data_IF_977894310281
#
_entry.id   IF_977894310281
#
_cell.length_a   1.000
_cell.length_b   1.000
_cell.length_c   1.000
_cell.angle_alpha   90.00
_cell.angle_beta   90.00
_cell.angle_gamma   90.00
#
_symmetry.space_group_name_H-M   'P 1'
#
loop_
_entity.id
_entity.type
_entity.pdbx_description
1 polymer ?
#
# COMPACT_ATOMS: atom_id res chain seq x y z
N UNK A 1 22.53 -21.77 24.80
CA UNK A 1 21.58 -21.18 24.24
C UNK A 1 21.80 -21.89 22.50
N UNK A 2 22.79 -21.38 22.37
CA UNK A 2 23.16 -21.58 20.49
C UNK A 2 23.58 -23.63 20.67
N UNK A 3 23.95 -24.22 21.40
CA UNK A 3 23.82 -25.62 20.91
C UNK A 3 22.25 -26.13 20.47
N UNK A 4 20.86 -26.02 21.19
CA UNK A 4 20.03 -26.40 21.41
C UNK A 4 19.77 -26.05 19.74
N UNK A 5 19.48 -24.76 19.45
CA UNK A 5 18.90 -23.89 17.84
C UNK A 5 19.85 -24.82 16.84
N UNK A 6 21.02 -25.24 16.69
CA UNK A 6 21.69 -26.20 16.01
C UNK A 6 21.64 -27.53 15.79
N UNK A 7 20.92 -28.37 16.81
CA UNK A 7 20.53 -29.37 17.08
C UNK A 7 19.14 -29.69 16.39
N UNK A 8 18.17 -28.55 16.12
CA UNK A 8 16.74 -28.65 16.42
C UNK A 8 16.99 -28.51 14.13
N UNK A 9 17.59 -27.63 13.98
CA UNK A 9 17.76 -27.54 12.36
C UNK A 9 18.62 -28.72 12.02
N UNK A 10 19.35 -29.60 12.42
CA UNK A 10 19.63 -30.71 11.70
C UNK A 10 18.76 -31.72 11.98
N UNK A 11 18.14 -31.57 13.02
CA UNK A 11 17.03 -32.63 13.31
C UNK A 11 15.91 -32.17 12.02
N UNK A 12 15.81 -31.18 11.87
CA UNK A 12 14.64 -30.95 10.77
C UNK A 12 15.67 -31.15 9.23
N UNK A 13 17.00 -31.04 9.10
CA UNK A 13 17.58 -31.90 7.98
C UNK A 13 17.32 -33.32 7.82
N UNK A 14 17.52 -33.72 8.82
CA UNK A 14 17.28 -35.19 8.49
C UNK A 14 15.91 -35.52 8.78
N UNK A 15 14.91 -35.12 9.20
CA UNK A 15 13.97 -35.73 8.73
C UNK A 15 13.36 -35.24 7.60
N UNK A 16 14.02 -34.61 6.89
CA UNK A 16 13.66 -34.33 5.32
C UNK A 16 14.76 -34.99 4.62
N UNK A 17 15.66 -35.50 4.86
CA UNK A 17 16.61 -36.62 3.81
C UNK A 17 16.23 -37.97 4.27
N UNK A 18 15.43 -38.68 5.50
CA UNK A 18 14.24 -39.36 5.75
C UNK A 18 13.11 -39.47 4.57
N UNK A 19 12.63 -38.44 4.24
CA UNK A 19 11.50 -37.98 3.59
C UNK A 19 11.68 -38.72 2.28
N UNK A 20 12.61 -37.78 1.56
CA UNK A 20 13.33 -37.41 0.26
C UNK A 20 13.45 -39.10 0.37
N UNK A 21 14.35 -39.68 0.86
CA UNK A 21 14.71 -41.28 0.65
C UNK A 21 13.34 -42.19 0.77
N UNK A 22 12.33 -41.94 1.26
CA UNK A 22 10.77 -42.63 1.41
C UNK A 22 10.10 -42.62 0.32
N UNK A 23 10.34 -41.06 -0.31
CA UNK A 23 9.81 -40.71 -1.42
C UNK A 23 10.53 -41.08 -2.48
N UNK A 24 11.70 -41.72 -2.92
CA UNK A 24 12.66 -41.51 -3.67
C UNK A 24 13.00 -40.92 -4.77
N UNK A 25 13.25 -39.19 -4.01
CA UNK A 25 13.61 -38.26 -4.35
C UNK A 25 15.22 -38.49 -4.49
N UNK A 26 15.59 -37.57 -5.54
CA UNK A 26 17.43 -38.15 -5.59
C UNK A 26 17.62 -36.27 -5.96
N UNK A 27 17.18 -35.74 -6.14
CA UNK A 27 17.41 -33.96 -5.85
C UNK A 27 16.39 -33.15 -5.34
N UNK A 28 17.16 -32.53 -4.01
CA UNK A 28 16.60 -31.33 -3.53
C UNK A 28 15.61 -29.89 -4.33
N UNK A 29 15.45 -30.49 -5.85
CA UNK A 29 14.52 -29.26 -6.63
C UNK A 29 13.47 -30.21 -6.85
N UNK A 30 13.88 -31.70 -6.73
CA UNK A 30 12.49 -32.48 -6.88
C UNK A 30 11.57 -32.56 -5.80
N UNK A 31 11.55 -31.87 -4.79
CA UNK A 31 11.14 -32.30 -3.57
C UNK A 31 10.29 -30.95 -3.82
N UNK A 32 8.76 -31.20 -3.64
CA UNK A 32 7.58 -30.17 -3.92
C UNK A 32 6.35 -30.27 -2.90
N UNK A 33 6.70 -31.14 -1.60
CA UNK A 33 6.16 -31.59 -0.93
C UNK A 33 6.71 -31.89 0.70
N UNK A 34 6.28 -31.19 1.44
CA UNK A 34 7.07 -31.34 3.26
C UNK A 34 6.31 -31.48 4.55
N UNK A 35 6.12 -32.75 4.66
CA UNK A 35 5.37 -33.35 5.92
C UNK A 35 6.67 -32.97 7.69
N UNK A 36 6.33 -32.16 7.88
CA UNK A 36 7.09 -31.66 9.63
C UNK A 36 6.18 -31.27 10.57
N UNK A 37 4.87 -32.34 10.58
CA UNK A 37 4.01 -32.09 11.72
C UNK A 37 4.07 -33.30 12.68
N UNK A 38 3.72 -32.66 14.20
CA UNK A 38 4.06 -33.45 15.56
C UNK A 38 5.52 -33.72 15.39
N UNK A 39 6.52 -32.49 15.10
CA UNK A 39 7.62 -33.06 15.78
C UNK A 39 8.53 -32.45 16.90
N UNK A 40 7.87 -31.38 17.65
CA UNK A 40 7.60 -30.63 18.62
C UNK A 40 8.96 -29.80 18.16
N UNK A 41 8.43 -29.06 16.96
CA UNK A 41 10.53 -28.44 16.43
C UNK A 41 10.15 -27.04 16.98
N UNK A 42 11.17 -26.04 17.58
CA UNK A 42 10.91 -25.13 17.56
C UNK A 42 11.70 -24.10 16.90
N UNK A 43 12.78 -24.78 15.84
CA UNK A 43 12.90 -24.38 15.06
C UNK A 43 13.42 -24.78 13.85
N UNK A 44 13.45 -24.29 12.93
CA UNK A 44 13.55 -24.92 10.95
C UNK A 44 14.47 -24.75 10.40
N UNK A 45 15.29 -25.58 10.15
CA UNK A 45 16.39 -25.33 8.91
C UNK A 45 15.75 -24.75 7.49
N UNK A 46 17.09 -23.93 6.88
CA UNK A 46 16.54 -23.08 5.62
C UNK A 46 15.87 -23.85 4.87
N UNK A 47 15.11 -23.48 3.98
CA UNK A 47 14.28 -24.67 2.94
C UNK A 47 14.77 -23.75 1.52
N UNK A 48 15.73 -22.71 1.49
CA UNK A 48 15.91 -22.07 0.31
C UNK A 48 16.55 -22.76 -0.98
N UNK A 49 17.16 -24.06 -0.33
CA UNK A 49 17.56 -25.10 -1.34
C UNK A 49 16.47 -25.92 -2.52
N UNK A 50 15.10 -26.05 -1.55
CA UNK A 50 13.89 -26.44 -2.23
C UNK A 50 13.20 -25.97 -2.91
N UNK A 51 13.64 -24.89 -4.30
CA UNK A 51 13.08 -24.47 -4.97
C UNK A 51 11.54 -24.77 -5.97
N UNK A 52 11.21 -26.04 -5.37
CA UNK A 52 9.86 -26.48 -6.60
C UNK A 52 9.02 -26.27 -4.90
N UNK A 53 9.30 -26.32 -3.97
CA UNK A 53 8.20 -26.27 -2.57
C UNK A 53 7.15 -26.08 -3.20
N UNK A 54 6.22 -26.85 -2.80
CA UNK A 54 4.53 -26.44 -3.53
C UNK A 54 3.39 -26.53 -2.11
N UNK A 55 4.20 -27.66 -1.08
CA UNK A 55 3.38 -27.76 0.12
C UNK A 55 4.04 -27.70 1.84
N UNK A 56 3.93 -27.15 2.38
CA UNK A 56 4.60 -27.27 3.47
C UNK A 56 3.70 -27.66 5.17
N UNK A 57 3.90 -28.94 5.63
CA UNK A 57 2.90 -29.01 6.74
C UNK A 57 3.84 -28.97 8.24
N UNK A 58 3.67 -27.82 8.68
CA UNK A 58 4.41 -27.95 10.16
C UNK A 58 3.66 -27.97 10.99
N UNK A 59 2.44 -28.12 11.09
CA UNK A 59 1.20 -28.34 12.39
C UNK A 59 1.97 -28.76 13.38
N UNK A 60 1.14 -28.89 14.47
CA UNK A 60 1.35 -29.39 15.73
C UNK A 60 3.23 -29.63 15.88
N UNK A 61 3.96 -28.16 15.89
CA UNK A 61 5.10 -27.84 16.47
C UNK A 61 4.65 -26.93 17.87
N UNK A 62 6.53 -26.36 17.81
CA UNK A 62 5.97 -25.12 18.98
C UNK A 62 6.93 -23.58 18.42
N UNK A 63 7.24 -23.52 16.92
CA UNK A 63 7.31 -22.78 16.45
C UNK A 63 7.00 -21.08 16.77
N UNK A 64 8.03 -20.30 16.77
CA UNK A 64 7.35 -19.27 17.24
C UNK A 64 7.69 -18.26 16.20
N UNK A 65 8.90 -18.61 15.53
CA UNK A 65 9.31 -17.38 14.10
C UNK A 65 9.63 -18.72 13.26
N UNK A 66 9.40 -17.79 12.00
CA UNK A 66 10.04 -18.74 10.30
C UNK A 66 10.46 -17.80 9.97
N UNK A 67 11.52 -18.57 9.36
CA UNK A 67 12.57 -17.27 8.51
C UNK A 67 12.93 -17.72 7.49
N UNK A 68 12.50 -19.50 6.79
CA UNK A 68 13.38 -20.03 6.14
C UNK A 68 12.35 -19.74 4.66
N UNK A 69 11.21 -18.98 4.66
CA UNK A 69 10.88 -19.21 3.10
C UNK A 69 10.63 -18.20 2.61
N UNK A 70 11.63 -17.27 2.33
CA UNK A 70 12.09 -16.33 1.53
C UNK A 70 12.14 -16.27 0.11
N UNK A 71 13.07 -17.43 -0.19
CA UNK A 71 13.08 -17.70 -1.52
C UNK A 71 11.84 -18.75 -2.09
N UNK A 72 11.04 -18.87 -1.20
CA UNK A 72 10.07 -20.38 -2.16
C UNK A 72 8.85 -19.62 -2.42
N UNK A 73 9.15 -18.84 -3.42
CA UNK A 73 7.67 -17.93 -3.97
C UNK A 73 6.57 -18.93 -5.01
N UNK A 74 6.77 -20.22 -4.88
CA UNK A 74 5.84 -21.12 -5.84
C UNK A 74 5.08 -22.39 -3.93
N UNK A 75 4.87 -21.43 -2.98
CA UNK A 75 4.45 -22.38 -2.27
C UNK A 75 2.95 -21.56 -2.18
N UNK A 76 2.13 -22.71 -2.33
CA UNK A 76 0.61 -22.59 -2.97
C UNK A 76 -0.05 -23.12 -0.89
N UNK A 77 0.80 -24.09 -0.76
CA UNK A 77 -0.08 -24.76 0.61
C UNK A 77 0.56 -24.37 2.13
N UNK A 78 0.29 -23.55 2.99
CA UNK A 78 1.18 -23.65 4.25
C UNK A 78 0.52 -23.40 5.09
N UNK A 79 0.20 -24.84 6.07
CA UNK A 79 -0.06 -25.30 7.36
C UNK A 79 0.73 -25.63 8.39
N UNK A 80 0.05 -23.78 9.43
CA UNK A 80 0.82 -24.11 9.89
C UNK A 80 0.07 -23.63 11.77
N UNK A 81 -1.02 -24.21 11.86
CA UNK A 81 -1.63 -24.58 12.95
C UNK A 81 -1.08 -25.30 14.02
N UNK A 82 -1.57 -24.94 15.47
CA UNK A 82 -1.03 -25.78 16.32
C UNK A 82 0.19 -25.21 16.67
N UNK A 83 0.56 -24.18 16.58
CA UNK A 83 1.92 -23.69 16.80
C UNK A 83 1.89 -22.33 17.82
N UNK A 84 3.27 -22.21 18.35
CA UNK A 84 3.27 -21.09 19.02
C UNK A 84 3.93 -19.50 18.56
N UNK A 85 3.45 -19.21 17.42
CA UNK A 85 3.87 -18.11 16.18
C UNK A 85 2.97 -16.47 17.16
N UNK A 86 4.23 -15.76 17.45
CA UNK A 86 3.40 -14.57 18.37
C UNK A 86 3.18 -13.05 16.61
N UNK A 87 3.84 -13.42 15.68
CA UNK A 87 4.54 -12.48 14.85
C UNK A 87 4.78 -13.69 13.49
N UNK A 88 4.10 -12.77 12.50
CA UNK A 88 4.51 -13.32 10.58
C UNK A 88 4.79 -12.54 10.00
N UNK A 89 5.46 -11.47 10.72
CA UNK A 89 6.45 -10.52 9.74
C UNK A 89 7.22 -10.41 9.25
N UNK A 90 7.40 -10.04 8.10
CA UNK A 90 8.83 -10.64 6.97
C UNK A 90 8.83 -12.51 6.43
N UNK A 91 8.18 -12.89 6.95
CA UNK A 91 7.90 -14.03 6.49
C UNK A 91 6.73 -14.93 5.69
N UNK A 92 5.68 -13.64 5.14
CA UNK A 92 4.57 -14.00 3.92
C UNK A 92 4.78 -13.43 2.98
N UNK A 93 5.38 -11.86 3.39
CA UNK A 93 5.60 -10.79 1.99
C UNK A 93 5.99 -11.53 0.63
N UNK A 94 6.91 -12.86 0.50
CA UNK A 94 7.56 -13.24 -0.62
C UNK A 94 6.71 -14.60 -1.43
N UNK A 95 5.70 -14.90 -0.28
CA UNK A 95 4.61 -15.55 -0.75
C UNK A 95 3.50 -15.62 -1.73
N UNK A 96 4.24 -15.09 -3.27
CA UNK A 96 2.58 -14.45 -3.36
C UNK A 96 2.05 -15.61 -4.78
N UNK A 97 2.32 -16.48 -4.68
CA UNK A 97 1.42 -17.98 -5.08
C UNK A 97 0.81 -18.41 -4.26
N UNK A 98 0.78 -18.21 -2.80
CA UNK A 98 -0.10 -18.83 -1.59
C UNK A 98 -1.51 -18.80 -1.95
N UNK A 99 -2.31 -19.56 -1.56
CA UNK A 99 -3.80 -19.94 -1.90
C UNK A 99 -4.50 -20.61 -0.57
N UNK A 100 -3.72 -21.39 0.54
CA UNK A 100 -4.00 -21.37 1.30
C UNK A 100 -2.63 -21.48 2.72
N UNK A 101 -3.46 -20.72 3.94
CA UNK A 101 -2.93 -20.19 5.13
C UNK A 101 -3.53 -21.30 5.90
N UNK A 102 -2.70 -21.91 6.86
CA UNK A 102 -3.68 -22.09 8.32
C UNK A 102 -2.78 -21.71 9.51
N UNK A 103 -3.28 -20.92 9.68
CA UNK A 103 -2.51 -20.31 10.93
C UNK A 103 -3.51 -20.29 12.66
N UNK A 104 -4.95 -21.11 12.31
CA UNK A 104 -5.29 -21.55 13.64
C UNK A 104 -4.73 -21.84 14.25
N UNK A 105 -5.08 -21.58 16.19
CA UNK A 105 -4.40 -21.93 17.68
C UNK A 105 -2.78 -22.16 17.46
N UNK A 106 -2.49 -20.72 16.95
CA UNK A 106 -1.22 -19.78 17.52
C UNK A 106 -1.65 -18.53 18.45
N UNK A 107 -0.58 -17.89 18.48
CA UNK A 107 -0.10 -16.21 19.62
C UNK A 107 -0.16 -15.31 18.81
N UNK A 108 -0.77 -15.03 17.54
CA UNK A 108 -0.96 -13.66 16.61
C UNK A 108 -1.71 -13.04 17.53
N UNK A 109 -1.25 -11.62 17.90
CA UNK A 109 -1.38 -10.45 18.59
C UNK A 109 -2.17 -9.33 17.84
N UNK A 110 -1.14 -9.50 16.79
CA UNK A 110 -1.26 -7.97 16.01
C UNK A 110 -2.14 -8.14 14.67
N UNK A 111 -3.45 -7.55 14.45
CA UNK A 111 -4.00 -7.71 13.05
C UNK A 111 -3.55 -6.87 12.02
N UNK A 112 -2.88 -5.59 12.61
CA UNK A 112 -2.78 -4.76 11.33
C UNK A 112 -1.15 -5.47 10.72
N UNK A 113 -0.24 -5.36 11.37
CA UNK A 113 1.33 -6.35 10.83
C UNK A 113 0.61 -7.60 9.96
N UNK A 114 -0.25 -8.50 10.89
CA UNK A 114 -0.53 -9.67 10.06
C UNK A 114 -1.31 -9.69 8.42
N UNK A 115 -1.84 -8.62 8.65
CA UNK A 115 -2.76 -8.17 7.14
C UNK A 115 -1.60 -7.63 5.94
N UNK A 116 -0.64 -6.36 6.76
CA UNK A 116 -0.03 -5.87 6.08
C UNK A 116 1.12 -6.77 5.63
N UNK A 117 1.29 -8.14 5.80
CA UNK A 117 1.97 -9.22 5.11
C UNK A 117 0.83 -10.05 4.13
N UNK A 118 -0.30 -10.21 4.07
CA UNK A 118 -1.17 -10.54 3.42
C UNK A 118 -1.19 -9.75 1.69
N UNK A 119 -1.45 -8.67 2.25
CA UNK A 119 -1.87 -7.62 1.45
C UNK A 119 -1.08 -8.06 -0.55
N UNK A 120 -0.05 -8.35 -0.21
CA UNK A 120 0.73 -8.96 -1.40
C UNK A 120 0.44 -9.51 -1.91
N UNK A 121 -0.30 -10.83 -1.14
CA UNK A 121 -1.10 -12.27 -1.79
C UNK A 121 -1.84 -12.26 -2.78
N UNK A 122 -1.92 -12.23 -3.75
CA UNK A 122 -3.03 -12.06 -4.96
C UNK A 122 -3.74 -13.13 -4.90
N UNK A 123 -2.93 -14.27 -4.59
CA UNK A 123 -3.32 -16.10 -5.43
C UNK A 123 -4.58 -16.52 -3.35
N UNK A 124 -4.26 -15.80 -2.55
CA UNK A 124 -4.53 -16.52 -1.09
C UNK A 124 -6.25 -15.90 -1.30
N UNK A 125 -7.11 -17.43 -1.02
CA UNK A 125 -8.72 -17.97 -1.56
C UNK A 125 -8.86 -18.61 -0.01
N UNK A 126 -8.12 -19.41 1.31
CA UNK A 126 -8.58 -20.00 1.82
C UNK A 126 -7.72 -19.09 3.30
N UNK A 127 -8.00 -18.52 4.11
CA UNK A 127 -7.72 -18.42 5.60
C UNK A 127 -7.94 -18.91 6.71
N UNK A 128 -7.00 -19.40 7.58
CA UNK A 128 -7.73 -19.58 9.32
C UNK A 128 -7.24 -18.80 10.39
N UNK A 129 -6.93 -17.89 10.72
CA UNK A 129 -6.64 -17.64 12.45
C UNK A 129 -7.51 -17.37 13.32
N UNK A 130 -8.77 -18.16 13.16
CA UNK A 130 -9.34 -18.99 14.43
C UNK A 130 -8.25 -19.35 15.44
N UNK A 131 -8.93 -18.81 16.79
CA UNK A 131 -7.81 -19.40 18.20
C UNK A 131 -7.07 -18.60 18.01
N UNK A 132 -6.60 -17.28 17.67
CA UNK A 132 -5.83 -16.36 17.46
C UNK A 132 -5.98 -14.89 18.41
N UNK A 133 -5.03 -14.57 19.46
CA UNK A 133 -5.78 -13.27 20.07
C UNK A 133 -6.38 -12.46 18.97
N UNK A 134 -5.96 -11.85 18.10
CA UNK A 134 -6.03 -10.91 17.20
C UNK A 134 -7.41 -11.41 16.59
N UNK A 135 -7.84 -12.42 16.58
CA UNK A 135 -9.67 -12.98 16.32
C UNK A 135 -10.30 -12.57 17.60
N UNK A 136 -10.12 -12.02 18.69
CA UNK A 136 -11.07 -11.60 19.43
C UNK A 136 -11.25 -9.70 19.01
N UNK A 137 -10.72 -9.33 18.25
CA UNK A 137 -10.75 -7.61 17.93
C UNK A 137 -11.60 -7.01 17.64
N UNK A 138 -12.52 -6.26 17.58
CA UNK A 138 -13.66 -5.48 17.11
C UNK A 138 -13.37 -5.54 15.70
N UNK A 139 -14.35 -5.76 14.84
CA UNK A 139 -14.22 -5.62 13.71
C UNK A 139 -13.12 -6.47 12.77
N UNK A 140 -12.62 -7.02 13.32
CA UNK A 140 -11.40 -8.42 13.29
C UNK A 140 -11.62 -8.52 11.12
N UNK A 141 -12.92 -9.65 11.42
CA UNK A 141 -13.88 -10.27 10.38
C UNK A 141 -14.02 -8.97 8.82
N UNK A 142 -14.02 -8.13 9.10
CA UNK A 142 -14.52 -7.14 7.79
C UNK A 142 -13.12 -6.14 7.77
N UNK A 143 -11.96 -6.17 8.77
CA UNK A 143 -10.91 -5.55 8.51
C UNK A 143 -9.93 -6.65 7.69
N UNK A 144 -9.85 -7.77 7.42
CA UNK A 144 -9.58 -8.99 7.16
C UNK A 144 -10.08 -8.68 5.60
N UNK A 145 -11.49 -8.63 5.60
CA UNK A 145 -11.92 -9.02 4.20
C UNK A 145 -12.34 -7.57 3.27
N UNK A 146 -12.13 -6.14 4.11
CA UNK A 146 -11.52 -5.00 3.14
C UNK A 146 -10.30 -5.54 2.78
N UNK A 147 -9.21 -6.12 3.32
CA UNK A 147 -7.61 -5.14 3.02
C UNK A 147 -7.13 -6.89 2.03
N UNK A 148 -7.83 -7.79 2.01
CA UNK A 148 -7.53 -9.35 1.53
C UNK A 148 -8.54 -9.45 0.50
N UNK A 149 -8.71 -8.69 -0.55
CA UNK A 149 -10.18 -8.87 -1.35
C UNK A 149 -9.58 -10.48 -2.05
N UNK A 150 -8.70 -11.16 -2.05
CA UNK A 150 -8.88 -12.00 -3.24
C UNK A 150 -9.57 -13.67 -2.30
N UNK A 151 -9.61 -13.28 -0.74
CA UNK A 151 -9.56 -14.38 0.31
C UNK A 151 -11.67 -14.88 0.17
N UNK A 152 -11.91 -16.25 -0.63
CA UNK A 152 -13.13 -16.71 -0.64
C UNK A 152 -13.95 -17.20 0.90
N UNK A 153 -12.77 -18.04 1.71
CA UNK A 153 -12.63 -18.55 3.10
C UNK A 153 -12.07 -17.91 4.32
N UNK A 154 -12.73 -17.17 5.18
CA UNK A 154 -12.16 -17.13 6.47
C UNK A 154 -12.58 -17.80 7.61
N UNK A 155 -11.55 -18.48 8.35
CA UNK A 155 -12.05 -19.19 9.44
C UNK A 155 -13.32 -20.13 9.26
N UNK A 156 -12.65 -20.77 8.36
CA UNK A 156 -13.89 -21.73 7.91
C UNK A 156 -15.34 -21.35 7.43
N UNK A 157 -15.65 -20.28 7.38
CA UNK A 157 -16.76 -19.45 7.00
C UNK A 157 -16.09 -18.75 5.36
N UNK A 158 -17.22 -19.04 4.61
CA UNK A 158 -17.37 -18.12 3.32
C UNK A 158 -17.63 -16.62 3.84
N UNK A 159 -17.03 -16.42 2.74
CA UNK A 159 -17.27 -14.66 2.67
C UNK A 159 -18.46 -14.51 1.83
N UNK A 160 -19.32 -13.89 2.30
CA UNK A 160 -20.46 -13.29 1.36
C UNK A 160 -20.04 -11.91 0.92
N UNK A 161 -20.86 -11.93 -0.25
CA UNK A 161 -20.83 -10.25 -0.71
C UNK A 161 -21.27 -9.21 0.30
N UNK A 162 -22.60 -9.77 0.71
CA UNK A 162 -22.94 -8.82 1.78
C UNK A 162 -22.21 -8.02 2.83
N UNK A 163 -21.25 -9.25 3.52
CA UNK A 163 -19.79 -8.91 4.43
C UNK A 163 -18.84 -7.72 3.48
N UNK A 164 -18.82 -8.16 2.04
CA UNK A 164 -17.29 -7.44 1.48
C UNK A 164 -18.49 -6.33 1.52
N UNK A 165 -19.68 -5.57 1.25
CA UNK A 165 -19.91 -4.35 1.16
C UNK A 165 -20.24 -3.39 2.31
N UNK A 166 -20.05 -4.30 3.29
CA UNK A 166 -20.24 -3.84 4.79
C UNK A 166 -18.95 -3.17 4.83
N UNK A 167 -17.51 -4.41 4.67
CA UNK A 167 -16.70 -4.05 4.99
C UNK A 167 -16.01 -2.60 3.99
N UNK A 168 -16.27 -2.73 3.24
CA UNK A 168 -16.15 -1.61 2.06
C UNK A 168 -16.73 -0.45 2.63
N UNK A 169 -18.08 -0.04 3.29
CA UNK A 169 -18.63 0.64 3.44
C UNK A 169 -18.13 1.58 4.78
N UNK A 170 -17.62 0.45 5.55
CA UNK A 170 -16.93 1.13 6.80
C UNK A 170 -15.36 1.74 6.84
N UNK A 171 -14.83 0.80 6.00
CA UNK A 171 -13.22 1.65 5.44
C UNK A 171 -13.43 2.50 4.16
N UNK A 172 -14.05 2.74 3.74
CA UNK A 172 -14.50 4.04 2.71
C UNK A 172 -14.94 4.99 2.48
N UNK A 173 -15.76 5.02 4.44
CA UNK A 173 -16.37 6.16 4.32
C UNK A 173 -15.23 6.87 5.10
N UNK A 174 -14.28 6.64 5.38
CA UNK A 174 -13.10 7.61 5.85
C UNK A 174 -12.06 8.09 4.51
N UNK A 175 -12.23 7.51 3.43
CA UNK A 175 -11.63 8.07 2.32
C UNK A 175 -12.45 8.69 1.60
N UNK A 176 -13.59 8.36 1.61
CA UNK A 176 -14.74 9.20 0.79
C UNK A 176 -14.85 10.71 2.00
N UNK A 177 -15.06 10.88 3.31
CA UNK A 177 -14.74 11.84 3.79
C UNK A 177 -13.70 12.60 3.50
N UNK A 178 -12.20 12.26 3.44
CA UNK A 178 -10.98 12.72 3.38
C UNK A 178 -11.27 13.06 1.76
N UNK A 179 -11.57 12.62 0.75
CA UNK A 179 -11.88 13.03 -0.91
C UNK A 179 -12.77 14.33 -0.91
N UNK A 180 -14.01 14.60 -0.29
CA UNK A 180 -14.89 15.37 -0.27
C UNK A 180 -14.43 16.67 0.63
N UNK A 181 -13.40 16.25 1.42
CA UNK A 181 -12.01 17.50 2.43
C UNK A 181 -11.11 17.85 1.12
N UNK A 182 -11.01 16.99 0.56
CA UNK A 182 -9.53 17.23 -0.42
C UNK A 182 -9.92 17.55 -1.94
N UNK A 183 -11.23 17.63 -2.08
CA UNK A 183 -12.20 18.41 -2.97
C UNK A 183 -11.43 20.04 -3.41
N UNK A 184 -10.19 19.83 -3.71
CA UNK A 184 -9.69 21.20 -4.52
C UNK A 184 -10.16 21.45 -5.51
N UNK A 185 -11.31 22.05 -5.86
CA UNK A 185 -11.39 22.15 -7.01
C UNK A 185 -12.94 22.68 -7.02
N UNK A 186 -14.15 22.54 -6.25
CA UNK A 186 -15.32 23.01 -6.87
C UNK A 186 -14.79 24.71 -6.50
N UNK A 187 -15.54 25.38 -7.93
CA UNK A 187 -15.46 26.64 -8.29
C UNK A 187 -16.59 26.75 -7.45
N UNK A 188 -16.75 27.90 -6.35
CA UNK A 188 -17.42 28.60 -5.61
C UNK A 188 -19.01 29.24 -6.58
N UNK A 189 -19.62 29.37 -6.95
CA UNK A 189 -20.53 29.68 -7.69
C UNK A 189 -21.02 31.35 -6.83
N UNK A 190 -19.57 32.05 -7.46
CA UNK A 190 -19.69 33.51 -6.99
C UNK A 190 -21.81 33.90 -6.41
N UNK A 191 -21.40 34.93 -5.59
CA UNK A 191 -23.24 35.49 -5.57
C UNK A 191 -24.24 35.83 -6.59
N UNK A 192 -25.25 35.36 -7.05
CA UNK A 192 -26.20 35.63 -7.83
C UNK A 192 -25.86 36.96 -7.88
N UNK A 193 -25.54 37.68 -9.26
CA UNK A 193 -25.51 38.42 -9.63
C UNK A 193 -27.43 38.87 -10.08
N UNK A 194 -27.83 40.09 -9.26
CA UNK A 194 -29.04 40.97 -9.24
C UNK A 194 -29.14 41.42 -10.57
N UNK A 195 -30.62 40.29 -10.84
CA UNK A 195 -31.14 40.93 -12.51
C UNK A 195 -31.75 42.04 -12.15
N UNK A 196 -31.34 42.69 -13.11
CA UNK A 196 -31.17 44.02 -13.73
C UNK A 196 -32.26 44.28 -15.33
N UNK A 197 -33.54 44.23 -14.65
CA UNK A 197 -34.69 44.23 -16.07
C UNK A 197 -34.50 45.38 -17.20
N UNK A 198 -34.62 44.87 -18.32
CA UNK A 198 -35.58 44.84 -19.46
C UNK A 198 -34.50 45.94 -21.01
N UNK A 199 -34.94 45.26 -21.71
CA UNK A 199 -34.23 46.00 -23.17
C UNK A 199 -34.49 45.49 -24.10
N UNK A 200 -35.53 44.79 -25.04
CA UNK A 200 -35.81 44.06 -25.90
C UNK A 200 -34.87 45.01 -27.19
N UNK A 201 -34.30 43.75 -28.17
CA UNK A 201 -34.55 43.63 -29.91
C UNK A 201 -33.80 42.64 -30.22
N UNK A 202 -34.92 41.55 -30.79
CA UNK A 202 -34.09 40.47 -31.58
C UNK A 202 -33.37 40.34 -33.01
N UNK A 203 -33.25 39.13 -32.83
CA UNK A 203 -32.54 38.49 -34.09
C UNK A 203 -31.76 38.62 -35.03
N UNK A 204 -30.56 37.73 -35.58
CA UNK A 204 -30.51 37.07 -36.27
C UNK A 204 -28.88 36.04 -36.14
N UNK A 205 -29.18 34.89 -37.12
CA UNK A 205 -27.94 34.25 -36.86
C UNK A 205 -27.05 34.34 -38.55
N UNK A 206 -25.54 33.79 -37.68
CA UNK A 206 -24.56 32.84 -38.88
C UNK A 206 -23.50 34.18 -39.35
N UNK A 207 -22.73 33.41 -38.94
CA UNK A 207 -20.96 33.06 -39.47
C UNK A 207 -20.39 33.99 -40.41
N UNK A 208 -18.95 34.27 -39.91
CA UNK A 208 -17.47 34.44 -40.63
C UNK A 208 -17.54 35.81 -41.58
N UNK A 209 -16.48 36.27 -40.83
CA UNK A 209 -15.14 36.60 -41.38
C UNK A 209 -14.87 37.76 -41.26
N UNK A 210 -13.64 37.74 -40.82
CA UNK A 210 -11.80 38.99 -40.70
C UNK A 210 -12.68 40.42 -40.30
N UNK A 211 -11.65 40.40 -39.70
CA UNK A 211 -10.86 41.74 -39.75
C UNK A 211 -11.18 42.68 -38.39
N UNK A 212 -9.96 43.15 -37.96
CA UNK A 212 -9.10 44.18 -37.30
C UNK A 212 -9.63 44.25 -35.87
N UNK A 213 -8.03 43.77 -34.93
CA UNK A 213 -7.56 44.84 -33.75
C UNK A 213 -8.36 45.18 -32.99
N UNK A 214 -8.15 44.54 -31.69
CA UNK A 214 -7.47 44.97 -30.65
C UNK A 214 -6.82 44.18 -29.28
N UNK A 215 -5.97 43.74 -29.12
CA UNK A 215 -5.37 43.25 -27.51
C UNK A 215 -6.00 42.25 -26.53
N UNK A 216 -5.07 42.08 -25.99
CA UNK A 216 -5.56 40.72 -24.67
C UNK A 216 -5.28 39.44 -24.81
N UNK A 217 -3.58 39.00 -25.01
CA UNK A 217 -3.04 37.80 -24.76
C UNK A 217 -3.19 36.93 -24.11
N UNK A 218 -4.02 36.08 -23.96
CA UNK A 218 -3.62 35.18 -23.08
C UNK A 218 -3.37 33.58 -24.17
N UNK A 219 -2.40 33.78 -23.96
CA UNK A 219 -2.38 32.33 -25.62
C UNK A 219 -0.57 32.07 -25.44
N UNK A 220 -0.33 30.72 -24.86
CA UNK A 220 0.22 29.53 -24.56
C UNK A 220 1.61 29.63 -25.27
N UNK A 221 2.73 30.31 -24.68
CA UNK A 221 4.04 30.49 -25.91
C UNK A 221 4.37 28.86 -25.91
N UNK A 222 4.18 28.69 -27.21
CA UNK A 222 5.26 28.02 -27.90
C UNK A 222 5.74 28.83 -28.99
N UNK A 223 6.94 29.43 -28.64
CA UNK A 223 7.82 30.46 -30.09
C UNK A 223 8.41 29.49 -30.23
N UNK A 224 8.28 28.97 -31.66
CA UNK A 224 9.12 28.07 -32.51
C UNK A 224 10.62 29.28 -33.05
N UNK A 225 11.98 29.46 -32.37
CA UNK A 225 12.94 30.36 -32.92
C UNK A 225 12.87 30.38 -34.38
N UNK A 226 13.27 31.53 -35.10
CA UNK A 226 13.62 31.94 -36.00
C UNK A 226 14.74 31.02 -36.70
N UNK A 227 14.77 30.52 -38.17
CA UNK A 227 16.01 29.56 -38.60
C UNK A 227 17.21 30.73 -38.83
N UNK A 228 17.76 30.50 -37.68
CA UNK A 228 19.29 30.60 -37.52
C UNK A 228 19.57 29.10 -37.56
N UNK A 229 21.37 29.28 -37.53
CA UNK A 229 22.42 28.20 -37.74
C UNK A 229 22.36 27.05 -36.63
N UNK A 230 22.52 26.06 -36.53
CA UNK A 230 22.12 25.20 -35.03
C UNK A 230 23.03 25.50 -33.91
N UNK A 231 23.83 26.43 -33.92
CA UNK A 231 24.92 26.51 -32.86
C UNK A 231 24.58 27.76 -32.28
N UNK A 232 23.57 28.73 -33.08
CA UNK A 232 23.09 29.84 -32.37
C UNK A 232 21.75 29.71 -31.51
N UNK A 233 21.04 28.49 -32.23
CA UNK A 233 20.35 28.43 -31.01
C UNK A 233 20.41 27.17 -29.75
N UNK A 234 21.21 26.86 -29.66
CA UNK A 234 22.26 25.84 -28.55
C UNK A 234 22.49 27.36 -27.62
N UNK A 235 22.96 27.83 -28.31
CA UNK A 235 23.65 29.55 -26.97
C UNK A 235 22.41 29.94 -26.98
N UNK A 236 21.18 30.60 -27.69
CA UNK A 236 20.04 30.82 -26.75
C UNK A 236 19.80 30.04 -26.06
N UNK A 237 19.18 28.99 -26.13
CA UNK A 237 18.35 28.15 -25.83
C UNK A 237 19.22 27.73 -24.15
N UNK A 238 20.56 27.88 -24.03
CA UNK A 238 21.62 27.57 -22.87
C UNK A 238 21.66 28.92 -22.25
N UNK A 239 21.11 29.60 -22.41
CA UNK A 239 21.06 31.24 -22.01
C UNK A 239 19.81 31.33 -21.16
N UNK A 240 18.43 31.06 -21.75
CA UNK A 240 17.01 30.11 -21.47
C UNK A 240 16.94 29.46 -20.38
N UNK A 241 18.10 29.45 -19.68
CA UNK A 241 17.71 28.38 -17.88
C UNK A 241 16.68 28.86 -17.57
N UNK A 242 15.14 28.50 -17.76
CA UNK A 242 13.73 28.52 -17.43
C UNK A 242 14.40 28.57 -15.47
N UNK A 243 14.26 30.10 -14.90
CA UNK A 243 14.48 30.47 -13.58
C UNK A 243 12.91 29.43 -13.16
N UNK A 244 13.79 28.25 -11.87
CA UNK A 244 12.88 28.24 -11.20
C UNK A 244 12.25 29.05 -9.66
N UNK A 245 11.21 29.28 -10.10
CA UNK A 245 10.88 30.54 -8.78
C UNK A 245 9.88 29.63 -7.60
N UNK A 246 9.87 29.15 -6.74
CA UNK A 246 8.89 28.74 -5.84
C UNK A 246 8.85 30.03 -4.55
N UNK A 247 7.29 30.16 -3.96
CA UNK A 247 7.21 31.55 -3.49
C UNK A 247 6.42 29.90 -1.99
N UNK A 248 6.90 29.99 -0.45
CA UNK A 248 6.54 30.25 0.39
C UNK A 248 6.36 30.90 1.27
N UNK A 249 4.91 30.75 1.95
CA UNK A 249 5.01 31.31 2.81
C UNK A 249 5.99 31.79 4.66
N UNK A 250 6.38 33.10 4.59
CA UNK A 250 7.37 32.90 5.63
C UNK A 250 6.49 32.53 7.21
N UNK A 251 6.54 31.38 7.90
CA UNK A 251 5.60 31.19 9.22
C UNK A 251 6.45 31.29 9.86
N UNK A 252 7.70 31.62 9.93
CA UNK A 252 8.49 31.98 11.21
C UNK A 252 8.01 33.62 11.50
N UNK A 253 7.35 34.52 11.23
CA UNK A 253 6.84 35.42 10.90
C UNK A 253 5.45 35.47 11.83
N UNK A 254 4.93 34.41 12.16
CA UNK A 254 3.56 34.15 12.70
C UNK A 254 3.52 33.69 14.09
N UNK A 255 3.00 34.41 15.13
CA UNK A 255 3.27 34.26 16.57
C UNK A 255 2.77 32.67 16.71
N UNK A 256 3.14 31.85 17.79
CA UNK A 256 2.56 30.75 17.75
C UNK A 256 1.33 30.73 18.71
N UNK A 257 0.30 29.91 18.97
CA UNK A 257 -0.39 29.61 19.72
C UNK A 257 -0.70 30.20 21.14
N UNK A 258 0.36 30.01 21.72
CA UNK A 258 0.83 30.80 23.26
C UNK A 258 1.00 31.97 23.14
N UNK A 259 1.74 32.77 22.18
CA UNK A 259 2.49 33.63 22.32
C UNK A 259 0.74 34.88 21.97
N UNK A 260 0.32 34.16 20.99
CA UNK A 260 -1.16 35.14 20.89
C UNK A 260 -2.07 34.87 21.92
N UNK A 261 -1.96 34.10 22.84
CA UNK A 261 -2.60 34.34 24.36
C UNK A 261 -2.53 35.13 25.20
N UNK A 262 -1.11 35.18 25.53
CA UNK A 262 -0.28 36.34 26.43
C UNK A 262 -0.22 38.23 26.59
N UNK A 263 -0.53 37.79 24.58
CA UNK A 263 -0.32 39.42 24.45
C UNK A 263 -1.38 40.16 23.75
N UNK A 264 -2.02 41.11 24.13
CA UNK A 264 -3.34 41.67 23.85
C UNK A 264 -3.17 42.53 22.27
N UNK A 265 -2.29 42.55 21.98
CA UNK A 265 -1.62 44.01 21.34
C UNK A 265 -0.72 43.82 20.07
N UNK A 266 -0.74 42.78 19.52
CA UNK A 266 0.04 42.25 18.40
C UNK A 266 -0.88 42.53 17.38
N UNK A 267 -0.97 43.59 16.51
CA UNK A 267 -1.48 44.31 15.23
C UNK A 267 -0.89 42.75 14.26
N UNK A 268 -1.64 42.13 13.77
CA UNK A 268 -0.65 40.98 13.15
C UNK A 268 0.34 41.40 11.85
N UNK A 269 1.60 40.65 12.12
CA UNK A 269 2.55 40.45 11.55
C UNK A 269 1.90 40.16 10.08
N UNK A 270 1.54 41.06 8.79
CA UNK A 270 1.44 40.87 7.65
C UNK A 270 2.03 39.81 6.95
N UNK A 271 1.28 38.92 6.42
CA UNK A 271 2.06 37.39 5.72
C UNK A 271 3.02 38.33 4.81
N UNK A 272 3.97 37.92 4.98
CA UNK A 272 4.60 37.86 3.89
C UNK A 272 4.73 36.67 2.89
N UNK A 273 4.84 36.89 1.39
CA UNK A 273 5.35 35.38 0.36
C UNK A 273 6.97 35.79 0.42
N UNK A 274 7.49 34.80 0.46
CA UNK A 274 8.74 34.55 0.48
C UNK A 274 8.95 33.87 -0.71
N UNK A 275 9.86 34.20 -2.15
CA UNK A 275 10.38 33.66 -3.27
C UNK A 275 11.69 33.82 -3.44
N UNK A 276 11.65 32.44 -3.54
CA UNK A 276 13.33 32.23 -3.64
C UNK A 276 12.95 31.61 -5.64
N UNK A 277 14.56 32.18 -5.94
CA UNK A 277 14.88 31.92 -7.66
C UNK A 277 15.65 31.09 -7.35
N UNK A 278 16.04 30.07 -8.30
CA UNK A 278 17.03 29.33 -8.55
C UNK A 278 17.49 29.11 -9.86
N UNK A 279 18.91 29.72 -10.30
CA UNK A 279 19.29 30.09 -11.69
C UNK A 279 20.27 28.09 -11.80
#
# INVERSE_FOLDING_TARGET
MGTAIMDESIKTQKLIEEQMTKQGIRKDLDVTELYLSNQGLTDVCDFGQYRMLNRIWLNGNKLRRINCLSINYRISELYLQDNELVSVAGLLQPLTSLQVLMLHNNQLTDLEETVNEMKAMQALHTLNLSQNPLAQEAEYRHYIIHHVPSLKLLDRQEILKSERDEAAKMYQQDRQSLLETIAFGHRCEGPAQRAKDQGVVSESRHSFSSSTVSDGEVANHFISPPRGTPEDAVAERAVQRSIMEYSHFDWTKKPRAEERRMNKNVEGSKTEIITVRFR
#
